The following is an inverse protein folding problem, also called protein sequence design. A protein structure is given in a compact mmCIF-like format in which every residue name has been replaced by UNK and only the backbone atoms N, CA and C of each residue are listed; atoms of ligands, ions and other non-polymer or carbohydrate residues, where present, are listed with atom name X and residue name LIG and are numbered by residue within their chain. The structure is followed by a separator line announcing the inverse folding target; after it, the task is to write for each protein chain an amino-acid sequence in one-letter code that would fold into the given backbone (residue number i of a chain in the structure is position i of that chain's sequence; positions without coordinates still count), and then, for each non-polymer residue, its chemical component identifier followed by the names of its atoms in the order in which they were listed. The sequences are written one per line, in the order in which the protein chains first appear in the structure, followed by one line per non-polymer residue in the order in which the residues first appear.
data_IF_010219322758
#
_entry.id   IF_010219322758
#
_cell.length_a   1.000
_cell.length_b   1.000
_cell.length_c   1.000
_cell.angle_alpha   90.00
_cell.angle_beta   90.00
_cell.angle_gamma   90.00
#
_symmetry.space_group_name_H-M   'P 1'
#
loop_
_entity.id
_entity.type
_entity.pdbx_description
1 polymer ?
#
# COMPACT_ATOMS: atom_id res chain seq x y z
N UNK A 1 -2.74 19.85 -7.20
CA UNK A 1 -3.57 18.71 -5.95
C UNK A 1 -3.04 17.33 -7.17
N UNK A 2 -2.24 16.56 -5.94
CA UNK A 2 -1.67 15.12 -6.69
C UNK A 2 -2.59 14.51 -7.01
N UNK A 3 -3.05 13.81 -7.95
CA UNK A 3 -4.07 12.18 -7.67
C UNK A 3 -3.12 10.93 -7.76
N UNK A 4 -4.29 10.64 -7.47
CA UNK A 4 -4.24 8.78 -7.42
C UNK A 4 -3.43 8.40 -8.75
N UNK A 5 -3.95 8.96 -9.70
CA UNK A 5 -3.21 8.21 -11.20
C UNK A 5 -1.83 8.67 -11.19
N UNK A 6 -0.90 9.66 -10.86
CA UNK A 6 0.45 10.38 -11.47
C UNK A 6 0.86 9.22 -9.73
N UNK A 7 0.49 8.78 -8.64
CA UNK A 7 1.01 7.88 -7.45
C UNK A 7 1.20 5.91 -8.38
N UNK A 8 0.15 5.64 -8.99
CA UNK A 8 0.13 4.61 -10.01
C UNK A 8 1.14 4.88 -11.20
N UNK A 9 1.47 5.67 -11.94
CA UNK A 9 1.99 6.17 -12.94
C UNK A 9 3.65 5.52 -12.43
N UNK A 10 3.85 6.53 -11.18
CA UNK A 10 5.10 6.38 -10.39
C UNK A 10 5.43 5.05 -10.05
N UNK A 11 4.61 4.28 -9.62
CA UNK A 11 4.37 2.76 -9.15
C UNK A 11 4.81 1.93 -10.28
N UNK A 12 4.44 2.31 -11.70
CA UNK A 12 5.06 1.59 -12.53
C UNK A 12 6.06 2.23 -13.39
N UNK A 13 6.26 3.06 -13.53
CA UNK A 13 7.50 3.55 -14.07
C UNK A 13 8.58 3.55 -13.57
N UNK A 14 9.22 3.45 -12.32
CA UNK A 14 9.75 3.70 -11.46
C UNK A 14 10.12 2.26 -10.85
N UNK A 15 9.87 1.01 -11.28
CA UNK A 15 9.44 -0.14 -10.52
C UNK A 15 9.46 -0.21 -9.12
N UNK A 16 8.52 0.89 -8.29
CA UNK A 16 8.34 1.06 -6.70
C UNK A 16 7.72 -0.33 -6.50
N UNK A 17 7.91 -0.36 -4.96
CA UNK A 17 6.48 -1.11 -4.30
C UNK A 17 5.51 -0.41 -3.63
N UNK A 18 5.88 0.79 -3.29
CA UNK A 18 5.00 1.46 -2.62
C UNK A 18 5.29 2.96 -3.10
N UNK A 19 4.53 3.97 -3.53
CA UNK A 19 4.71 5.57 -3.58
C UNK A 19 4.24 6.05 -2.65
N UNK A 20 4.31 6.95 -1.89
CA UNK A 20 3.17 7.42 -0.85
C UNK A 20 3.20 9.00 -0.78
N UNK A 21 2.18 9.55 -0.86
CA UNK A 21 2.00 11.29 -0.97
C UNK A 21 1.60 11.60 0.28
N UNK A 22 2.09 12.59 0.91
CA UNK A 22 1.88 13.39 2.46
C UNK A 22 1.74 14.64 2.25
N UNK A 23 1.25 15.72 2.45
CA UNK A 23 1.14 17.04 2.24
C UNK A 23 1.91 17.93 0.91
N UNK A 24 1.48 16.93 0.29
CA UNK A 24 2.15 17.42 -1.39
C UNK A 24 3.28 16.90 -1.92
N UNK A 25 4.59 16.18 -1.04
CA UNK A 25 5.40 15.18 -1.34
C UNK A 25 5.29 14.09 -1.69
N UNK A 26 5.71 13.55 -2.33
CA UNK A 26 5.74 12.47 -2.89
C UNK A 26 7.21 11.68 -2.10
N UNK A 27 6.99 10.58 -1.85
CA UNK A 27 8.32 9.65 -1.52
C UNK A 27 8.06 8.08 -2.33
N UNK A 28 9.17 7.64 -2.44
CA UNK A 28 8.78 6.16 -2.96
C UNK A 28 9.99 5.14 -2.47
N UNK A 29 9.36 3.90 -2.19
CA UNK A 29 9.70 2.69 -1.66
C UNK A 29 10.09 1.86 -2.43
N UNK A 30 11.25 0.72 -2.68
CA UNK A 30 11.70 -0.22 -3.10
C UNK A 30 11.27 -1.08 -2.43
N UNK A 31 10.98 -1.68 -2.29
CA UNK A 31 11.18 -3.97 -1.59
C UNK A 31 10.33 -3.36 -0.07
N UNK A 32 10.59 -4.27 0.66
CA UNK A 32 10.28 -4.40 1.99
C UNK A 32 8.80 -4.50 2.39
N UNK A 33 8.12 -4.73 1.39
CA UNK A 33 6.55 -5.47 1.67
C UNK A 33 5.80 -4.52 2.80
N UNK A 34 5.30 -5.18 3.87
CA UNK A 34 4.66 -4.55 5.18
C UNK A 34 5.81 -3.86 5.97
N UNK A 35 6.97 -4.60 6.14
CA UNK A 35 8.16 -3.45 6.51
C UNK A 35 8.82 -2.37 7.11
N UNK A 36 7.94 -1.70 5.26
CA UNK A 36 8.01 -0.36 5.23
C UNK A 36 7.24 0.62 5.76
N UNK A 37 6.03 -0.04 5.91
CA UNK A 37 5.15 0.37 6.74
C UNK A 37 5.16 0.88 8.53
N UNK A 38 5.72 -0.30 9.11
CA UNK A 38 6.31 -0.30 10.41
C UNK A 38 7.49 0.37 10.79
N UNK A 39 8.18 0.71 9.57
CA UNK A 39 9.38 1.91 9.90
C UNK A 39 8.88 3.37 9.66
N UNK A 40 7.73 3.67 8.89
CA UNK A 40 7.05 4.91 9.00
C UNK A 40 6.34 4.87 10.01
N UNK A 41 6.00 3.99 10.49
CA UNK A 41 4.66 4.17 11.69
C UNK A 41 5.63 4.31 13.11
N UNK A 42 7.04 3.27 12.90
CA UNK A 42 7.74 4.05 14.54
C UNK A 42 8.80 4.90 14.45
N UNK A 43 9.15 5.07 12.77
CA UNK A 43 10.50 6.12 13.21
C UNK A 43 9.80 7.73 12.72
N UNK A 44 8.47 7.87 11.71
CA UNK A 44 8.05 9.27 11.10
C UNK A 44 6.22 8.96 11.04
N UNK A 45 5.74 8.40 11.66
CA UNK A 45 3.94 8.14 11.54
C UNK A 45 3.22 9.32 11.26
N UNK A 46 3.85 10.44 11.75
CA UNK A 46 3.22 11.53 10.46
C UNK A 46 3.24 11.69 9.25
N UNK A 47 4.23 10.81 8.94
CA UNK A 47 4.51 10.91 6.90
C UNK A 47 2.76 9.77 7.02
N UNK A 48 2.63 8.93 7.08
CA UNK A 48 1.11 8.46 7.34
C UNK A 48 -0.45 8.72 7.55
N UNK A 49 0.20 10.34 8.48
CA UNK A 49 -1.30 10.88 8.72
C UNK A 49 -2.02 11.05 7.23
N UNK A 50 -3.11 11.07 6.95
CA UNK A 50 -3.73 11.92 6.11
C UNK A 50 -3.39 11.74 4.35
N UNK A 51 -2.14 10.49 4.67
CA UNK A 51 -1.56 10.65 3.38
C UNK A 51 -2.44 9.18 2.14
N UNK A 52 -2.06 9.23 0.69
CA UNK A 52 -2.09 8.52 -0.16
C UNK A 52 -1.44 7.86 -0.45
N UNK A 53 -1.74 6.37 -0.87
CA UNK A 53 -0.70 5.72 -1.12
C UNK A 53 -1.37 4.71 -2.64
N UNK A 54 -0.28 4.00 -3.45
CA UNK A 54 -0.16 3.16 -4.72
C UNK A 54 0.72 1.95 -4.06
N UNK A 55 0.07 0.83 -4.06
CA UNK A 55 1.13 0.08 -3.70
C UNK A 55 1.12 -1.31 -4.63
N UNK A 56 2.50 -2.18 -4.64
CA UNK A 56 2.13 -3.25 -5.80
C UNK A 56 1.27 -3.96 -5.44
N UNK A 57 1.52 -4.61 -4.04
CA UNK A 57 0.35 -5.75 -3.29
C UNK A 57 0.83 -5.23 -1.76
N UNK A 58 -0.91 -5.69 -1.03
CA UNK A 58 -1.37 -5.48 -0.05
C UNK A 58 -2.50 -6.35 -0.02
N UNK A 59 -1.55 -6.85 1.30
CA UNK A 59 -2.68 -7.76 2.27
C UNK A 59 -3.27 -7.29 3.78
N UNK A 60 -3.73 -8.01 4.22
CA UNK A 60 -4.65 -7.43 5.39
C UNK A 60 -3.24 -6.57 6.90
N UNK A 61 -2.23 -7.39 6.57
CA UNK A 61 -1.38 -6.85 7.87
C UNK A 61 -1.08 -5.46 7.24
N UNK A 62 -0.99 -5.31 5.84
CA UNK A 62 -0.42 -4.21 5.28
C UNK A 62 -1.49 -3.35 5.43
N UNK A 63 -2.91 -3.55 5.53
CA UNK A 63 -4.28 -2.74 5.71
C UNK A 63 -4.14 -2.18 6.77
N UNK A 64 -3.98 -3.07 7.78
CA UNK A 64 -3.87 -2.81 9.44
C UNK A 64 -2.97 -1.37 9.39
N UNK A 65 -1.64 -1.83 9.15
CA UNK A 65 -0.66 -0.43 9.01
C UNK A 65 -1.20 0.78 8.77
N UNK A 66 -1.90 0.88 7.14
CA UNK A 66 -2.66 1.89 6.46
C UNK A 66 -3.15 2.55 7.63
N UNK A 67 -4.33 1.23 8.31
CA UNK A 67 -5.52 2.09 8.90
C UNK A 67 -5.20 2.92 10.32
N UNK A 68 -4.00 2.23 11.07
CA UNK A 68 -3.39 2.60 12.20
C UNK A 68 -2.38 3.95 11.97
N UNK A 69 -1.94 3.86 10.72
CA UNK A 69 -1.23 5.01 10.54
C UNK A 69 -1.93 6.54 9.74
N UNK A 70 -3.33 6.10 9.41
CA UNK A 70 -4.56 7.68 9.49
C UNK A 70 -4.31 7.66 7.58
N UNK A 71 -4.06 6.66 6.88
CA UNK A 71 -3.92 6.71 5.43
C UNK A 71 -5.16 6.63 5.27
N UNK A 72 -5.70 7.69 4.12
CA UNK A 72 -6.89 7.84 3.66
C UNK A 72 -7.55 7.32 2.04
N UNK A 73 -5.99 6.99 1.09
CA UNK A 73 -6.65 7.01 0.16
C UNK A 73 -5.90 5.59 -0.24
N UNK A 74 -5.93 4.50 -0.63
CA UNK A 74 -5.06 3.57 -1.02
C UNK A 74 -5.66 2.81 -2.76
N UNK A 75 -4.29 2.76 -2.95
CA UNK A 75 -4.69 1.71 -4.27
C UNK A 75 -3.59 0.39 -4.58
N UNK A 76 -4.14 -0.61 -4.89
CA UNK A 76 -2.74 -1.70 -4.88
C UNK A 76 -3.23 -2.07 -6.45
N UNK A 77 -2.30 -2.73 -7.24
CA UNK A 77 -2.13 -3.55 -8.16
C UNK A 77 -2.93 -4.77 -7.76
N UNK A 78 -2.85 -5.55 -6.83
CA UNK A 78 -3.11 -6.59 -6.10
C UNK A 78 -3.20 -6.37 -4.84
N UNK A 79 -4.60 -7.12 -4.53
CA UNK A 79 -5.28 -6.53 -3.58
C UNK A 79 -5.87 -8.10 -2.58
N UNK A 80 -5.41 -8.73 -1.10
CA UNK A 80 -6.20 -9.39 -0.38
C UNK A 80 -7.80 -8.90 -0.56
N UNK A 81 -8.59 -10.13 -0.39
CA UNK A 81 -10.14 -9.38 -0.71
C UNK A 81 -10.12 -9.56 1.38
N UNK A 82 -9.31 -9.97 2.34
CA UNK A 82 -9.50 -9.68 3.26
C UNK A 82 -8.84 -7.85 3.58
N UNK A 83 -8.17 -7.52 2.86
CA UNK A 83 -7.38 -6.24 2.90
C UNK A 83 -8.29 -5.60 2.47
N UNK A 84 -9.05 -5.72 1.54
CA UNK A 84 -9.68 -4.26 0.56
C UNK A 84 -11.36 -4.43 1.23
N UNK A 85 -11.56 -5.32 2.33
CA UNK A 85 -12.91 -5.43 3.24
C UNK A 85 -12.38 -4.70 4.31
N UNK A 86 -10.92 -4.58 5.12
CA UNK A 86 -10.66 -3.91 6.34
C UNK A 86 -10.24 -2.66 6.02
N UNK A 87 -9.68 -2.36 4.64
CA UNK A 87 -9.82 -0.75 4.25
C UNK A 87 -11.06 -0.19 4.31
N UNK A 88 -12.17 -0.47 3.67
CA UNK A 88 -13.22 -0.21 2.74
C UNK A 88 -13.96 -0.16 4.34
N UNK A 89 -14.12 -0.99 5.22
CA UNK A 89 -14.80 -0.39 6.72
C UNK A 89 -14.23 0.67 7.28
N UNK A 90 -12.47 0.39 7.52
CA UNK A 90 -12.07 1.57 7.91
C UNK A 90 -12.50 3.31 7.26
N UNK A 91 -13.25 2.83 6.49
CA UNK A 91 -13.73 4.20 5.73
C UNK A 91 -12.59 4.80 4.79
N UNK A 92 -11.37 3.92 4.95
CA UNK A 92 -10.38 4.36 3.35
C UNK A 92 -11.37 4.64 2.25
N UNK A 93 -10.82 5.17 1.19
CA UNK A 93 -10.63 5.06 -0.22
C UNK A 93 -9.73 4.38 -1.09
N UNK A 94 -10.59 2.96 -1.86
CA UNK A 94 -9.88 1.92 -1.64
C UNK A 94 -10.18 1.54 -3.06
N UNK A 95 -8.96 1.22 -3.92
CA UNK A 95 -9.29 1.18 -5.34
C UNK A 95 -7.95 -0.60 -5.62
N UNK A 96 -8.31 -1.14 -6.54
CA UNK A 96 -7.07 -1.93 -7.11
C UNK A 96 -7.23 -2.36 -8.33
N UNK A 97 -6.33 -2.94 -9.19
CA UNK A 97 -6.41 -3.62 -10.36
C UNK A 97 -6.55 -4.89 -10.44
N UNK A 98 -6.56 -5.84 -9.06
CA UNK A 98 -6.62 -6.92 -9.24
C UNK A 98 -6.99 -7.43 -7.55
N UNK A 99 -8.27 -7.90 -7.30
CA UNK A 99 -8.77 -8.35 -5.82
C UNK A 99 -8.73 -10.27 -5.77
N UNK A 100 -8.02 -10.48 -4.70
CA UNK A 100 -7.65 -12.17 -4.93
C UNK A 100 -7.86 -12.97 -3.43
N UNK A 101 -8.17 -13.70 -3.21
CA UNK A 101 -8.16 -14.65 -2.27
C UNK A 101 -6.98 -14.56 -1.56
N UNK A 102 -7.22 -15.15 -0.15
CA UNK A 102 -5.81 -15.36 0.29
C UNK A 102 -4.92 -15.92 -0.07
N UNK A 103 -4.96 -17.36 -0.17
CA UNK A 103 -4.15 -17.70 -0.78
C UNK A 103 -3.30 -17.68 -2.21
N UNK A 104 -4.20 -16.91 -3.18
CA UNK A 104 -3.88 -16.60 -4.33
C UNK A 104 -2.89 -15.26 -4.24
N UNK A 105 -2.98 -14.47 -3.31
CA UNK A 105 -2.62 -13.36 -2.83
C UNK A 105 -0.84 -13.73 -2.29
N UNK A 106 -0.75 -14.99 -1.25
CA UNK A 106 0.33 -15.41 -0.80
C UNK A 106 1.59 -15.72 -1.96
N UNK A 107 0.66 -16.66 -3.02
CA UNK A 107 1.21 -17.50 -4.07
C UNK A 107 1.96 -16.00 -4.95
N UNK A 108 0.93 -15.01 -5.20
CA UNK A 108 1.84 -13.53 -6.27
C UNK A 108 2.60 -13.24 -5.53
N UNK A 109 2.18 -12.91 -4.57
CA UNK A 109 3.29 -12.05 -3.39
C UNK A 109 4.72 -13.04 -3.26
N UNK A 110 4.54 -14.32 -3.58
CA UNK A 110 5.85 -14.90 -3.58
C UNK A 110 6.62 -14.74 -4.85
N UNK A 111 5.66 -15.28 -5.83
CA UNK A 111 6.18 -14.57 -6.92
C UNK A 111 6.77 -13.01 -7.28
N UNK A 112 6.52 -11.87 -6.30
CA UNK A 112 6.96 -10.86 -6.77
C UNK A 112 8.48 -11.12 -5.97
N UNK A 113 9.01 -11.88 -5.43
CA UNK A 113 10.62 -12.13 -5.15
C UNK A 113 10.55 -11.19 -3.42
N UNK A 114 9.62 -11.13 -2.59
CA UNK A 114 9.16 -10.51 -1.28
C UNK A 114 9.27 -11.87 -0.40
N UNK A 115 10.71 -12.61 -0.48
CA UNK A 115 10.67 -13.84 0.56
C UNK A 115 10.50 -13.34 2.10
N UNK A 116 10.27 -14.28 2.88
CA UNK A 116 9.44 -13.81 4.12
C UNK A 116 11.02 -14.18 4.82
N UNK A 117 11.97 -13.36 5.19
CA UNK A 117 12.71 -13.92 6.45
C UNK A 117 12.02 -14.39 8.05
#
# INVERSE_FOLDING_TARGET
MLMMSELIDMLHTEDCSMVLLHEGNIRTFKGRGVRTLYHLLNDAPESLLKSKTAVKAVGKTAARAMTEGGVVEVYADVMSQEAYAWLEDAGVKVNCEKKVDHQRFLKIWAEMGEIKD
#
